data_IF_839826500377
#
_entry.id   IF_839826500377
#
_cell.length_a   1.000
_cell.length_b   1.000
_cell.length_c   1.000
_cell.angle_alpha   90.00
_cell.angle_beta   90.00
_cell.angle_gamma   90.00
#
_symmetry.space_group_name_H-M   'P 1'
#
loop_
_entity.id
_entity.type
_entity.pdbx_description
1 polymer ?
#
# COMPACT_ATOMS: atom_id res chain seq x y z
N UNK A 1 -9.18 66.71 55.38
CA UNK A 1 -10.06 67.00 55.52
C UNK A 1 -10.55 66.82 53.91
N UNK A 2 -11.58 66.25 53.75
CA UNK A 2 -12.86 66.30 52.13
C UNK A 2 -12.27 64.76 51.25
N UNK A 3 -13.26 64.23 51.77
CA UNK A 3 -14.76 63.90 51.51
C UNK A 3 -14.27 62.93 50.09
N UNK A 4 -14.80 61.53 50.10
CA UNK A 4 -15.51 60.53 49.35
C UNK A 4 -16.42 61.32 48.54
N UNK A 5 -17.00 61.12 46.79
CA UNK A 5 -18.39 60.91 46.26
C UNK A 5 -17.67 59.39 45.39
N UNK A 6 -18.59 58.50 45.66
CA UNK A 6 -18.67 57.22 45.16
C UNK A 6 -19.65 57.56 44.14
N UNK A 7 -19.63 57.16 42.34
CA UNK A 7 -20.58 57.19 41.47
C UNK A 7 -21.05 55.83 41.21
N UNK A 8 -21.78 55.40 41.54
CA UNK A 8 -22.67 54.00 41.27
C UNK A 8 -22.96 54.33 39.81
N UNK A 9 -22.74 53.66 38.70
CA UNK A 9 -23.26 53.57 37.16
C UNK A 9 -23.57 51.73 37.15
N UNK A 10 -25.30 51.58 37.04
CA UNK A 10 -25.86 50.50 36.92
C UNK A 10 -24.96 50.46 35.51
N UNK A 11 -24.98 49.30 34.72
CA UNK A 11 -24.71 48.62 33.59
C UNK A 11 -26.39 47.80 33.56
N UNK A 12 -27.36 48.18 32.59
CA UNK A 12 -28.30 47.13 32.02
C UNK A 12 -27.60 45.87 31.27
N UNK A 13 -27.63 44.98 31.20
CA UNK A 13 -27.45 43.67 30.88
C UNK A 13 -28.51 43.67 29.67
N UNK A 14 -28.17 43.60 28.31
CA UNK A 14 -29.03 43.44 27.48
C UNK A 14 -28.61 42.19 26.99
N UNK A 15 -29.39 40.95 27.39
CA UNK A 15 -29.00 39.24 26.62
C UNK A 15 -29.75 39.37 25.28
N UNK A 16 -28.43 39.34 24.63
CA UNK A 16 -28.81 38.98 23.09
C UNK A 16 -28.27 37.43 23.55
N UNK A 17 -29.79 36.67 23.06
CA UNK A 17 -29.24 35.13 23.01
C UNK A 17 -28.44 34.92 21.30
N UNK A 18 -27.60 34.60 21.54
CA UNK A 18 -26.93 33.85 20.74
C UNK A 18 -27.01 32.41 20.45
N UNK A 19 -27.60 31.83 19.91
CA UNK A 19 -27.33 30.05 20.02
C UNK A 19 -26.11 30.00 19.39
N UNK A 20 -24.71 29.88 20.10
CA UNK A 20 -23.95 29.18 20.08
C UNK A 20 -24.27 27.48 19.67
N UNK A 21 -24.01 27.10 18.24
CA UNK A 21 -23.92 25.98 17.82
C UNK A 21 -22.76 25.41 18.68
N UNK A 22 -22.91 24.76 19.89
CA UNK A 22 -21.11 23.84 20.27
C UNK A 22 -20.88 22.87 19.22
N UNK A 23 -20.02 23.47 18.63
CA UNK A 23 -19.58 22.90 17.65
C UNK A 23 -18.45 21.75 18.93
N UNK A 24 -19.11 20.32 19.18
CA UNK A 24 -18.41 20.04 20.06
C UNK A 24 -16.69 19.46 19.63
N UNK A 25 -15.92 20.02 20.29
CA UNK A 25 -14.63 19.29 19.77
C UNK A 25 -14.62 18.27 20.76
N UNK A 26 -15.06 17.26 20.52
CA UNK A 26 -14.78 16.63 21.50
C UNK A 26 -12.76 16.18 21.43
N UNK A 27 -12.44 16.94 22.84
CA UNK A 27 -10.78 16.22 22.55
C UNK A 27 -10.88 14.66 22.76
N UNK A 28 -10.71 14.34 21.84
CA UNK A 28 -10.05 13.04 21.17
C UNK A 28 -8.59 12.92 22.48
N UNK A 29 -8.74 12.42 23.79
CA UNK A 29 -7.88 11.93 23.65
C UNK A 29 -7.53 10.77 23.30
N UNK A 30 -6.15 11.06 22.09
CA UNK A 30 -5.48 10.21 21.69
C UNK A 30 -4.83 9.12 22.54
N UNK A 31 -5.17 7.83 22.77
CA UNK A 31 -4.65 6.78 23.43
C UNK A 31 -3.39 7.14 22.85
N UNK A 32 -1.84 7.84 23.42
CA UNK A 32 -0.81 7.23 22.76
C UNK A 32 -0.57 6.20 22.01
N UNK A 33 -0.57 6.19 20.74
CA UNK A 33 -0.42 5.20 19.85
C UNK A 33 0.96 4.21 20.29
N UNK A 34 1.53 3.49 20.75
CA UNK A 34 2.67 2.70 20.78
C UNK A 34 3.79 2.92 19.29
N UNK A 35 2.69 3.07 18.69
CA UNK A 35 3.57 3.67 17.36
C UNK A 35 4.49 4.28 17.39
N UNK A 36 5.37 4.44 17.06
CA UNK A 36 6.44 6.10 17.00
C UNK A 36 7.03 6.31 15.26
N UNK A 37 6.60 5.67 14.01
CA UNK A 37 6.86 5.30 13.04
C UNK A 37 6.00 5.20 12.14
N UNK A 38 5.89 5.72 10.57
CA UNK A 38 5.09 5.56 9.56
C UNK A 38 4.84 3.64 9.43
N UNK A 39 3.39 3.70 8.90
CA UNK A 39 3.13 2.29 9.17
C UNK A 39 2.07 2.46 7.03
N UNK A 40 2.14 1.39 6.97
CA UNK A 40 1.45 0.49 5.92
C UNK A 40 0.56 0.62 6.40
N UNK A 41 -1.20 1.52 5.38
CA UNK A 41 -2.37 1.37 6.22
C UNK A 41 -2.78 0.58 5.48
N UNK A 42 -2.95 0.49 4.02
CA UNK A 42 -3.49 -0.15 3.57
C UNK A 42 -2.95 -0.89 2.17
N UNK A 43 -3.63 -1.83 1.26
CA UNK A 43 -2.65 -2.21 0.04
C UNK A 43 -3.62 -2.66 -0.62
N UNK A 44 -3.93 -2.44 -1.39
CA UNK A 44 -5.01 -2.61 -2.97
C UNK A 44 -4.54 -3.17 -4.06
N UNK A 45 -3.93 -4.72 -4.04
CA UNK A 45 -3.36 -5.09 -4.91
C UNK A 45 -3.85 -6.17 -5.95
N UNK A 46 -5.11 -6.41 -5.18
CA UNK A 46 -6.05 -7.57 -6.34
C UNK A 46 -6.66 -6.45 -7.31
N UNK A 47 -6.81 -5.56 -7.51
CA UNK A 47 -7.46 -4.89 -8.73
C UNK A 47 -8.97 -5.13 -8.97
N UNK A 48 -9.21 -4.21 -10.06
CA UNK A 48 -10.76 -4.56 -10.19
C UNK A 48 -11.21 -5.57 -11.32
N UNK A 49 -12.36 -6.28 -11.63
CA UNK A 49 -12.15 -7.22 -12.67
C UNK A 49 -13.68 -6.42 -13.39
N UNK A 50 -13.51 -6.25 -14.70
CA UNK A 50 -14.12 -5.84 -15.99
C UNK A 50 -15.07 -7.08 -16.21
N UNK A 51 -15.90 -7.11 -16.74
CA UNK A 51 -16.85 -8.26 -17.18
C UNK A 51 -17.35 -8.04 -18.37
N UNK A 52 -17.03 -8.61 -19.47
CA UNK A 52 -17.72 -8.44 -20.90
C UNK A 52 -18.54 -9.32 -21.40
N UNK A 53 -19.75 -9.17 -21.99
CA UNK A 53 -20.87 -9.94 -22.23
C UNK A 53 -20.34 -10.38 -23.55
N UNK A 54 -20.25 -11.54 -23.74
CA UNK A 54 -20.54 -12.25 -25.24
C UNK A 54 -21.41 -12.88 -25.58
N UNK A 55 -22.80 -12.58 -24.79
CA UNK A 55 -23.99 -13.37 -25.34
C UNK A 55 -24.43 -13.45 -26.67
N UNK A 56 -24.72 -12.39 -27.10
CA UNK A 56 -24.47 -11.96 -27.89
C UNK A 56 -23.92 -12.79 -29.58
N UNK A 57 -22.78 -13.14 -29.14
CA UNK A 57 -22.61 -13.98 -29.71
C UNK A 57 -22.19 -15.89 -29.46
N UNK A 58 -23.29 -16.11 -28.60
CA UNK A 58 -23.51 -17.18 -27.94
C UNK A 58 -22.35 -17.62 -27.48
N UNK A 59 -21.56 -16.88 -26.54
CA UNK A 59 -20.26 -17.06 -25.89
C UNK A 59 -20.27 -17.22 -24.56
N UNK A 60 -19.65 -17.77 -23.61
CA UNK A 60 -19.49 -17.15 -22.04
C UNK A 60 -18.69 -15.62 -21.69
N UNK A 61 -19.64 -15.22 -21.35
CA UNK A 61 -18.64 -13.86 -20.53
C UNK A 61 -17.44 -14.18 -20.25
N UNK A 62 -16.57 -13.07 -20.21
CA UNK A 62 -15.14 -12.98 -20.08
C UNK A 62 -14.97 -12.21 -18.95
N UNK A 63 -13.61 -12.07 -18.21
CA UNK A 63 -13.70 -11.34 -17.08
C UNK A 63 -11.91 -11.12 -16.89
N UNK A 64 -12.27 -9.45 -16.75
CA UNK A 64 -10.31 -8.98 -17.19
C UNK A 64 -9.87 -8.49 -16.08
N UNK A 65 -9.17 -8.88 -15.36
CA UNK A 65 -8.14 -7.91 -14.06
C UNK A 65 -7.67 -6.73 -14.67
N UNK A 66 -8.07 -5.79 -14.08
CA UNK A 66 -7.31 -4.36 -14.01
C UNK A 66 -6.30 -4.35 -12.83
N UNK A 67 -5.04 -4.56 -12.97
CA UNK A 67 -3.96 -4.30 -12.32
C UNK A 67 -3.62 -2.65 -12.01
N UNK A 68 -4.21 -2.23 -12.66
CA UNK A 68 -3.32 -0.41 -12.78
C UNK A 68 -4.00 0.46 -11.76
N UNK A 69 -4.87 -0.05 -11.58
CA UNK A 69 -5.99 0.77 -10.50
C UNK A 69 -4.90 0.18 -8.96
N UNK A 70 -3.81 -0.32 -8.63
CA UNK A 70 -3.43 -0.41 -7.24
C UNK A 70 -2.97 0.73 -6.43
N UNK A 71 -3.23 0.43 -5.25
CA UNK A 71 -2.32 1.95 -4.41
C UNK A 71 -1.79 1.52 -3.11
N UNK A 72 -0.97 1.74 -2.29
CA UNK A 72 -0.72 1.56 -1.30
C UNK A 72 -0.83 3.01 -0.47
N UNK A 73 -1.55 2.74 0.60
CA UNK A 73 -1.38 3.82 1.73
C UNK A 73 -0.46 4.00 2.86
N UNK A 74 0.06 5.08 3.29
CA UNK A 74 0.83 4.97 4.07
C UNK A 74 0.01 6.09 5.21
N UNK A 75 0.18 5.53 6.80
CA UNK A 75 -0.42 6.48 7.54
C UNK A 75 0.82 7.29 8.47
N UNK A 76 0.59 8.08 9.22
CA UNK A 76 1.43 8.95 10.29
C UNK A 76 0.78 8.46 11.54
N UNK A 77 0.42 7.76 12.86
CA UNK A 77 -0.03 6.94 13.50
C UNK A 77 0.14 8.45 14.79
N UNK A 78 1.36 9.06 14.75
CA UNK A 78 2.14 9.64 15.80
C UNK A 78 1.80 10.75 16.13
N UNK A 79 2.34 11.80 16.93
CA UNK A 79 2.10 13.26 17.30
C UNK A 79 3.12 13.88 16.65
N UNK A 80 4.12 13.56 15.80
CA UNK A 80 4.81 13.83 15.22
C UNK A 80 5.22 14.12 13.59
N UNK A 81 5.35 15.51 12.64
CA UNK A 81 5.80 15.25 11.61
C UNK A 81 6.35 14.50 11.42
N UNK A 82 5.99 13.04 10.17
CA UNK A 82 7.52 12.52 9.92
C UNK A 82 7.43 12.64 8.61
N UNK A 83 8.88 12.06 7.72
CA UNK A 83 9.10 12.73 6.56
C UNK A 83 9.02 11.41 5.47
N UNK A 84 9.02 11.21 4.20
CA UNK A 84 8.67 10.27 3.50
C UNK A 84 10.66 10.18 2.44
N UNK A 85 10.72 11.37 2.55
CA UNK A 85 12.16 11.48 1.96
C UNK A 85 13.16 10.33 2.63
N UNK A 86 13.94 9.77 1.59
CA UNK A 86 15.33 8.92 1.56
C UNK A 86 14.45 7.29 2.30
N UNK A 87 12.82 7.39 2.15
CA UNK A 87 12.57 6.37 2.28
C UNK A 87 12.00 5.76 0.96
N UNK A 88 11.90 3.94 0.85
CA UNK A 88 11.55 3.10 -0.11
C UNK A 88 10.26 2.44 0.09
N UNK A 89 9.38 2.21 -0.74
CA UNK A 89 8.98 0.62 -1.02
C UNK A 89 9.63 -0.58 -1.63
N UNK A 90 9.73 -1.31 -0.90
CA UNK A 90 10.39 -2.53 -1.06
C UNK A 90 9.92 -3.76 -1.37
N UNK A 91 9.65 -4.61 -2.80
CA UNK A 91 9.04 -6.20 -2.31
C UNK A 91 9.99 -6.99 -2.33
N UNK A 92 9.92 -8.54 -1.36
CA UNK A 92 10.56 -9.35 -1.59
C UNK A 92 10.93 -9.99 -2.47
N UNK A 93 12.16 -10.50 -2.29
CA UNK A 93 12.42 -11.64 -3.50
C UNK A 93 12.19 -12.97 -2.85
N UNK A 94 12.10 -13.04 -1.55
CA UNK A 94 11.72 -14.27 -1.24
C UNK A 94 10.46 -14.37 -1.54
N UNK A 95 9.57 -15.30 -2.57
CA UNK A 95 8.44 -15.65 -2.17
C UNK A 95 7.76 -16.56 -1.05
N UNK A 96 6.84 -15.81 -0.82
CA UNK A 96 6.35 -16.63 0.33
C UNK A 96 5.34 -17.99 -0.29
N UNK A 97 5.35 -18.38 -0.72
CA UNK A 97 4.92 -19.88 -1.29
C UNK A 97 5.80 -20.64 -1.13
N UNK A 98 7.09 -20.45 -1.16
CA UNK A 98 8.48 -21.34 -1.34
C UNK A 98 9.34 -21.54 0.18
N UNK A 99 8.97 -22.44 0.65
CA UNK A 99 10.40 -22.40 1.61
C UNK A 99 12.41 -22.74 0.96
N UNK A 100 12.76 -21.61 1.30
CA UNK A 100 14.25 -21.56 0.65
C UNK A 100 15.11 -22.23 1.77
N UNK A 101 16.03 -23.38 1.12
CA UNK A 101 16.91 -23.87 2.31
C UNK A 101 18.48 -22.77 1.63
N UNK A 102 18.48 -22.07 2.63
CA UNK A 102 20.04 -21.30 2.24
C UNK A 102 21.72 -22.37 2.56
N UNK A 103 22.30 -21.72 1.55
CA UNK A 103 23.48 -22.37 1.98
C UNK A 103 24.78 -22.62 3.33
N UNK A 104 24.77 -23.62 3.85
CA UNK A 104 25.20 -23.96 5.25
C UNK A 104 26.53 -22.81 5.54
N UNK A 105 26.22 -22.04 6.61
CA UNK A 105 26.66 -20.97 7.17
C UNK A 105 25.98 -19.55 6.40
N UNK A 106 24.77 -19.29 6.10
CA UNK A 106 24.45 -18.03 5.19
C UNK A 106 23.37 -17.80 6.10
N UNK A 107 23.38 -16.87 6.96
CA UNK A 107 22.03 -16.45 7.67
C UNK A 107 21.45 -14.89 7.30
N UNK A 108 21.71 -14.72 6.15
CA UNK A 108 21.03 -13.69 5.14
C UNK A 108 19.79 -13.80 5.69
N UNK A 109 18.69 -14.26 5.83
CA UNK A 109 17.35 -14.47 6.46
C UNK A 109 16.96 -14.03 7.38
N UNK A 110 17.97 -14.21 8.05
CA UNK A 110 18.36 -14.32 9.78
C UNK A 110 19.10 -12.47 10.76
N UNK A 111 19.04 -11.76 9.28
CA UNK A 111 19.72 -10.30 9.30
C UNK A 111 18.97 -9.51 8.17
N UNK A 112 18.42 -9.43 7.15
CA UNK A 112 18.20 -8.94 6.19
C UNK A 112 16.51 -8.96 5.53
N UNK A 113 16.21 -7.94 5.45
CA UNK A 113 15.23 -7.93 4.46
C UNK A 113 15.56 -8.03 2.71
N UNK A 114 15.43 -9.48 1.70
CA UNK A 114 15.65 -8.94 0.43
C UNK A 114 14.76 -8.27 -0.22
N UNK A 115 15.15 -7.53 -0.78
CA UNK A 115 14.87 -6.87 -1.86
C UNK A 115 15.36 -6.84 -3.41
N UNK A 116 13.83 -7.07 -4.02
CA UNK A 116 13.67 -7.48 -5.30
C UNK A 116 13.99 -5.92 -6.14
N UNK A 117 12.93 -5.55 -5.72
CA UNK A 117 12.27 -4.04 -6.14
C UNK A 117 12.13 -2.46 -5.49
N UNK A 118 13.08 -1.65 -5.68
CA UNK A 118 13.06 -0.79 -4.53
C UNK A 118 12.77 0.78 -5.66
N UNK A 119 11.87 1.29 -4.87
CA UNK A 119 10.71 2.79 -5.07
C UNK A 119 11.20 3.81 -3.79
N UNK A 120 11.97 4.38 -4.48
CA UNK A 120 12.24 5.35 -3.89
C UNK A 120 11.83 6.90 -3.43
N UNK A 121 11.16 6.83 -2.33
CA UNK A 121 10.77 8.51 -2.35
C UNK A 121 11.68 10.01 -2.40
N UNK A 122 11.71 10.52 -3.76
CA UNK A 122 12.34 11.48 -3.79
C UNK A 122 12.65 12.79 -2.57
N UNK A 123 13.19 13.68 -2.49
CA UNK A 123 13.24 14.56 -1.90
C UNK A 123 14.80 14.69 -1.08
N UNK A 124 14.77 16.29 0.26
CA UNK A 124 16.27 16.91 0.39
C UNK A 124 16.10 16.23 2.06
N UNK A 125 15.30 15.34 2.41
CA UNK A 125 14.81 15.13 3.64
C UNK A 125 14.04 15.97 4.76
N UNK A 126 13.00 16.69 4.12
CA UNK A 126 11.94 17.70 4.25
C UNK A 126 11.02 17.79 3.66
N UNK A 127 11.19 17.27 1.97
CA UNK A 127 10.65 17.75 1.27
C UNK A 127 8.74 17.39 1.12
N UNK A 128 8.67 16.19 1.67
CA UNK A 128 7.34 15.28 1.76
C UNK A 128 7.03 14.91 3.63
N UNK A 129 6.72 16.13 4.01
CA UNK A 129 6.26 15.56 5.06
C UNK A 129 4.70 15.16 5.47
N UNK A 130 4.60 14.52 6.39
CA UNK A 130 3.19 13.22 6.93
C UNK A 130 3.22 13.99 8.17
N UNK A 131 1.94 14.61 7.88
CA UNK A 131 1.67 15.47 9.44
C UNK A 131 0.61 13.90 10.13
N UNK A 132 0.93 14.42 11.88
CA UNK A 132 0.20 13.47 12.33
C UNK A 132 -1.33 13.44 11.37
N UNK A 133 -1.67 11.78 12.02
CA UNK A 133 -3.00 11.48 11.22
C UNK A 133 -3.08 11.71 9.70
N UNK A 134 -2.25 11.91 8.78
CA UNK A 134 -2.26 11.79 7.68
C UNK A 134 -2.24 10.70 6.93
N UNK A 135 -2.66 10.34 6.10
CA UNK A 135 -2.30 9.13 5.11
C UNK A 135 -2.00 9.83 3.85
N UNK A 136 -1.14 8.77 3.18
CA UNK A 136 -0.43 9.43 2.01
C UNK A 136 -0.91 8.40 1.14
N UNK A 137 -1.30 8.43 -0.22
CA UNK A 137 -1.93 7.66 -1.28
C UNK A 137 -0.54 7.46 -2.10
N UNK A 138 -0.28 6.35 -2.12
CA UNK A 138 0.36 5.60 -3.51
C UNK A 138 -0.05 5.07 -4.40
N UNK A 139 -0.28 5.85 -5.77
CA UNK A 139 -0.51 4.56 -7.02
C UNK A 139 0.38 4.65 -7.78
N UNK A 140 -0.04 2.95 -8.15
CA UNK A 140 0.42 2.15 -9.44
C UNK A 140 0.58 3.42 -10.57
N UNK A 141 -0.31 3.95 -11.15
CA UNK A 141 -0.62 4.72 -12.04
C UNK A 141 -1.97 5.92 -11.25
N UNK A 142 -1.63 7.35 -11.59
CA UNK A 142 -2.08 8.60 -11.08
C UNK A 142 -3.43 8.95 -11.93
N UNK A 143 -4.07 8.28 -12.40
CA UNK A 143 -5.38 8.27 -13.54
C UNK A 143 -6.15 8.39 -12.85
N UNK A 144 -7.81 8.24 -13.53
CA UNK A 144 -9.10 7.81 -13.30
C UNK A 144 -8.79 6.94 -14.65
N UNK A 145 -8.97 5.71 -13.95
CA UNK A 145 -9.06 4.29 -14.46
C UNK A 145 -10.55 3.98 -15.44
N UNK A 146 -11.37 4.49 -14.41
CA UNK A 146 -12.58 4.03 -15.43
C UNK A 146 -12.65 4.94 -17.02
N UNK A 147 -12.79 6.55 -17.01
CA UNK A 147 -11.82 7.43 -17.85
C UNK A 147 -10.87 6.56 -19.07
N UNK A 148 -9.82 6.10 -18.30
CA UNK A 148 -8.94 5.55 -18.78
C UNK A 148 -9.49 4.73 -19.83
N UNK A 149 -10.17 3.76 -19.40
CA UNK A 149 -10.88 1.97 -19.82
C UNK A 149 -11.66 2.87 -20.87
N UNK A 150 -12.74 3.85 -21.04
CA UNK A 150 -13.66 4.18 -21.54
C UNK A 150 -12.95 4.76 -23.30
N UNK A 151 -11.56 5.65 -22.60
CA UNK A 151 -10.65 6.00 -23.78
C UNK A 151 -10.51 4.82 -24.65
N UNK A 152 -9.54 3.82 -24.17
CA UNK A 152 -9.38 3.13 -24.35
C UNK A 152 -10.52 2.04 -25.80
N UNK A 153 -11.39 1.63 -25.04
CA UNK A 153 -12.34 1.06 -25.73
C UNK A 153 -12.86 2.02 -26.82
N UNK A 154 -12.91 3.23 -26.95
CA UNK A 154 -13.42 3.97 -28.04
C UNK A 154 -12.30 4.22 -29.28
N UNK A 155 -11.07 4.37 -28.84
CA UNK A 155 -10.19 4.38 -29.48
C UNK A 155 -9.99 3.20 -30.37
N UNK A 156 -10.25 1.89 -30.34
CA UNK A 156 -10.17 0.84 -30.82
C UNK A 156 -11.49 0.52 -32.04
N UNK A 157 -12.45 1.87 -31.62
CA UNK A 157 -13.92 1.87 -32.76
C UNK A 157 -14.89 0.99 -31.89
N UNK A 158 -14.83 0.63 -30.47
CA UNK A 158 -15.62 0.17 -29.80
C UNK A 158 -16.68 0.90 -28.90
N UNK A 159 -17.70 0.69 -28.26
CA UNK A 159 -18.16 1.00 -26.99
C UNK A 159 -18.40 0.46 -25.56
N UNK A 160 -18.36 0.83 -24.64
CA UNK A 160 -18.21 0.45 -23.40
C UNK A 160 -19.60 -0.11 -23.15
N UNK A 161 -20.98 -0.55 -24.05
CA UNK A 161 -22.26 -1.17 -24.25
C UNK A 161 -21.49 -2.79 -24.03
N UNK A 162 -21.59 -3.31 -23.25
CA UNK A 162 -21.66 -4.72 -22.88
C UNK A 162 -20.12 -5.20 -21.89
N UNK A 163 -19.50 -3.88 -21.18
CA UNK A 163 -18.77 -4.31 -20.43
C UNK A 163 -19.37 -3.65 -19.10
N UNK A 164 -19.56 -4.34 -17.96
CA UNK A 164 -19.80 -3.86 -16.59
C UNK A 164 -18.49 -4.16 -15.61
N UNK A 165 -18.91 -3.57 -14.53
CA UNK A 165 -17.63 -3.14 -13.66
C UNK A 165 -16.53 -2.02 -13.79
N UNK A 166 -16.51 -1.41 -14.94
CA UNK A 166 -15.20 -0.08 -15.31
C UNK A 166 -15.52 0.75 -14.52
N UNK A 167 -17.06 1.09 -13.80
CA UNK A 167 -17.52 2.18 -13.46
C UNK A 167 -17.21 2.27 -12.15
N UNK A 168 -16.61 0.78 -11.58
CA UNK A 168 -15.89 0.53 -9.94
C UNK A 168 -14.60 1.11 -10.35
N UNK A 169 -13.65 1.19 -11.56
CA UNK A 169 -12.35 1.14 -11.41
C UNK A 169 -12.00 2.50 -10.94
N UNK A 170 -10.83 3.14 -9.89
CA UNK A 170 -10.28 4.05 -9.28
C UNK A 170 -10.31 5.48 -9.88
N UNK A 171 -10.60 6.09 -9.04
CA UNK A 171 -9.87 7.36 -9.80
C UNK A 171 -8.81 7.81 -8.91
N UNK A 172 -7.60 7.53 -8.65
CA UNK A 172 -6.60 7.50 -8.15
C UNK A 172 -5.58 9.31 -9.07
N UNK A 173 -6.41 10.31 -9.53
CA UNK A 173 -5.72 11.23 -10.46
C UNK A 173 -4.89 12.09 -9.62
N UNK A 174 -5.79 12.18 -8.23
CA UNK A 174 -5.46 12.96 -7.37
C UNK A 174 -4.33 12.58 -5.85
N UNK A 175 -3.67 10.83 -6.46
CA UNK A 175 -2.95 10.33 -5.33
C UNK A 175 -1.28 11.19 -5.14
N UNK A 176 -0.57 10.92 -3.89
CA UNK A 176 0.42 12.30 -3.55
C UNK A 176 1.40 11.77 -4.31
N UNK A 177 1.58 10.31 -5.09
CA UNK A 177 2.27 9.61 -5.40
C UNK A 177 2.38 8.91 -6.36
N UNK A 178 2.95 8.28 -7.55
CA UNK A 178 2.75 6.85 -8.36
C UNK A 178 4.30 6.81 -8.80
N UNK A 179 4.05 5.02 -8.90
CA UNK A 179 4.80 4.24 -9.30
C UNK A 179 5.70 3.69 -10.52
N UNK A 180 4.57 3.73 -11.30
CA UNK A 180 4.59 3.32 -13.07
C UNK A 180 4.42 4.07 -13.69
N UNK A 181 4.91 5.53 -14.26
CA UNK A 181 5.08 6.29 -14.56
C UNK A 181 6.06 6.72 -15.85
N UNK A 182 7.36 5.94 -15.43
CA UNK A 182 8.81 6.54 -16.31
C UNK A 182 8.39 6.23 -17.60
N UNK A 183 7.84 5.27 -18.08
CA UNK A 183 7.42 5.03 -19.60
C UNK A 183 5.93 5.44 -20.32
N UNK A 184 5.25 5.85 -19.23
CA UNK A 184 3.73 5.51 -20.02
C UNK A 184 3.13 7.19 -20.31
N UNK A 185 2.71 6.94 -21.50
CA UNK A 185 1.90 8.68 -22.18
C UNK A 185 0.88 8.59 -21.86
N UNK A 186 0.44 8.37 -20.64
CA UNK A 186 -1.15 8.93 -19.40
C UNK A 186 -0.17 9.01 -18.10
N UNK A 187 1.06 9.11 -17.91
CA UNK A 187 1.67 9.91 -16.75
C UNK A 187 0.85 11.09 -16.28
N UNK A 188 0.79 11.54 -15.13
CA UNK A 188 -0.24 12.62 -14.62
C UNK A 188 1.40 13.42 -13.96
N UNK A 189 1.54 14.24 -14.65
CA UNK A 189 2.66 15.04 -14.38
C UNK A 189 2.58 16.02 -13.15
N UNK A 190 1.51 16.07 -12.34
CA UNK A 190 1.20 16.76 -11.79
C UNK A 190 1.04 16.01 -10.00
N UNK A 191 1.56 14.28 -10.55
CA UNK A 191 1.57 13.54 -9.00
C UNK A 191 2.99 13.30 -9.00
N UNK A 192 4.34 13.64 -8.00
CA UNK A 192 5.72 13.18 -7.88
C UNK A 192 5.40 11.43 -8.35
N UNK A 193 6.94 11.04 -9.13
CA UNK A 193 6.58 9.62 -9.07
C UNK A 193 7.94 9.34 -8.17
N UNK A 194 7.74 7.99 -7.79
CA UNK A 194 8.67 7.58 -7.33
C UNK A 194 9.93 6.85 -7.93
N UNK A 195 10.78 7.01 -7.68
CA UNK A 195 12.29 6.77 -8.49
C UNK A 195 12.71 5.21 -8.29
N UNK A 196 12.69 4.42 -9.48
CA UNK A 196 13.23 3.23 -9.41
C UNK A 196 14.71 3.14 -9.29
N UNK A 197 15.00 2.38 -8.12
CA UNK A 197 16.75 2.03 -7.45
C UNK A 197 17.41 0.60 -8.26
N UNK A 198 16.33 -0.23 -8.37
CA UNK A 198 16.91 -1.44 -8.78
C UNK A 198 17.14 -1.58 -9.95
N UNK A 199 18.45 -2.73 -10.06
CA UNK A 199 18.63 -2.69 -11.45
C UNK A 199 17.84 -3.96 -12.23
N UNK A 200 17.19 -4.52 -12.03
CA UNK A 200 16.45 -5.72 -12.47
C UNK A 200 15.43 -5.96 -13.09
N UNK A 201 14.24 -4.88 -12.62
CA UNK A 201 12.29 -5.06 -12.83
C UNK A 201 12.23 -3.93 -12.13
N UNK A 202 11.41 -3.07 -12.78
CA UNK A 202 10.47 -2.28 -12.33
C UNK A 202 9.29 -2.82 -11.26
N UNK A 203 9.51 -1.82 -10.41
CA UNK A 203 8.08 -2.60 -9.59
C UNK A 203 6.95 -2.05 -10.48
N UNK A 204 6.44 -3.47 -11.06
CA UNK A 204 5.30 -2.72 -12.42
C UNK A 204 3.93 -3.17 -11.28
N UNK A 205 3.60 -4.18 -10.43
CA UNK A 205 2.16 -4.14 -10.01
C UNK A 205 2.72 -5.39 -8.60
N UNK A 206 1.82 -5.08 -7.55
CA UNK A 206 1.97 -6.06 -6.54
C UNK A 206 1.72 -7.34 -6.76
N UNK A 207 2.32 -8.40 -6.48
CA UNK A 207 1.41 -9.48 -7.09
C UNK A 207 1.08 -9.64 -5.47
N UNK A 208 0.32 -11.27 -5.83
CA UNK A 208 -1.03 -11.82 -4.86
C UNK A 208 -0.22 -12.72 -4.23
N UNK A 209 1.68 -12.89 -3.98
CA UNK A 209 2.31 -13.56 -3.32
C UNK A 209 3.88 -12.89 -3.23
N UNK A 210 4.12 -11.76 -2.26
CA UNK A 210 5.13 -11.12 -2.39
C UNK A 210 5.30 -10.24 -0.77
N UNK A 211 6.39 -10.40 -0.28
CA UNK A 211 6.71 -8.92 0.41
C UNK A 211 6.65 -7.57 0.25
N UNK A 212 5.82 -7.21 0.96
CA UNK A 212 6.17 -5.33 1.02
C UNK A 212 6.59 -4.87 2.43
N UNK A 213 7.85 -3.94 2.11
CA UNK A 213 8.15 -3.17 3.26
C UNK A 213 8.04 -2.18 2.80
N UNK A 214 8.33 -0.53 3.75
CA UNK A 214 8.24 0.60 3.57
C UNK A 214 10.10 0.55 4.86
N UNK A 215 10.79 0.72 4.11
CA UNK A 215 12.13 1.30 4.58
C UNK A 215 12.94 1.89 4.68
N UNK A 216 14.15 2.52 5.80
CA UNK A 216 15.06 3.57 5.42
C UNK A 216 15.71 3.06 4.86
N UNK A 217 16.55 3.50 3.35
CA UNK A 217 17.78 3.07 2.79
C UNK A 217 18.88 3.77 3.54
N UNK A 218 19.75 2.78 3.96
CA UNK A 218 21.08 2.62 4.32
C UNK A 218 21.83 3.52 3.72
N UNK A 219 21.86 3.76 2.53
CA UNK A 219 22.79 4.17 1.66
C UNK A 219 22.33 6.05 0.57
N UNK A 220 22.85 6.55 0.40
CA UNK A 220 22.19 7.61 -0.60
C UNK A 220 21.28 7.01 -1.78
N UNK A 221 20.63 7.17 -2.71
CA UNK A 221 19.66 6.68 -4.06
C UNK A 221 20.97 6.72 -4.96
N UNK A 222 22.12 8.17 -4.97
CA UNK A 222 22.92 7.52 -5.99
C UNK A 222 24.00 6.41 -5.94
N UNK A 223 24.15 6.42 -4.35
CA UNK A 223 25.34 5.33 -4.30
C UNK A 223 24.93 3.47 -4.08
N UNK A 224 23.17 3.86 -3.99
CA UNK A 224 22.31 2.42 -3.96
C UNK A 224 22.60 2.32 -5.20
N UNK A 225 21.96 3.18 -6.31
CA UNK A 225 21.98 3.07 -7.65
C UNK A 225 23.42 2.69 -8.40
N UNK A 226 24.39 2.84 -7.65
CA UNK A 226 25.66 3.11 -8.32
C UNK A 226 26.34 1.42 -8.07
N UNK A 227 25.81 1.30 -6.96
CA UNK A 227 26.57 -0.42 -6.22
C UNK A 227 25.20 -1.35 -6.98
N UNK A 228 24.82 -0.90 -7.26
CA UNK A 228 23.44 -2.06 -8.12
C UNK A 228 24.04 -2.35 -9.13
N UNK A 229 24.00 -1.27 -10.19
CA UNK A 229 25.08 -1.03 -11.11
C UNK A 229 26.24 -2.85 -11.56
N UNK A 230 27.36 -2.00 -10.55
CA UNK A 230 28.28 -2.54 -10.53
C UNK A 230 28.06 -4.07 -9.89
N UNK A 231 27.34 -4.41 -9.26
CA UNK A 231 26.73 -6.21 -9.16
C UNK A 231 26.40 -6.67 -10.33
N UNK A 232 25.48 -6.15 -11.03
CA UNK A 232 25.09 -6.79 -12.55
C UNK A 232 26.29 -6.82 -13.37
N UNK A 233 27.03 -5.95 -13.43
CA UNK A 233 28.28 -5.85 -14.29
C UNK A 233 29.07 -7.25 -13.70
N UNK A 234 29.44 -6.97 -12.65
CA UNK A 234 30.36 -8.16 -12.17
C UNK A 234 29.67 -9.62 -11.84
N UNK A 235 28.58 -9.71 -12.12
CA UNK A 235 27.44 -11.03 -11.63
C UNK A 235 27.89 -11.55 -10.21
N UNK A 236 27.57 -12.48 -9.62
CA UNK A 236 27.63 -13.01 -8.50
C UNK A 236 28.48 -13.09 -7.69
N UNK A 237 30.12 -12.90 -8.39
CA UNK A 237 31.10 -12.82 -7.74
C UNK A 237 31.68 -11.33 -7.70
N UNK A 238 30.89 -10.43 -7.92
CA UNK A 238 30.96 -9.31 -7.10
C UNK A 238 31.59 -8.88 -5.54
N UNK A 239 32.77 -8.95 -5.46
CA UNK A 239 33.21 -8.97 -3.95
C UNK A 239 33.23 -7.47 -3.53
N UNK A 240 32.89 -7.28 -2.99
CA UNK A 240 32.95 -5.58 -2.18
C UNK A 240 31.70 -4.68 -2.87
N UNK A 241 30.27 -5.24 -3.01
CA UNK A 241 29.35 -4.64 -3.26
C UNK A 241 28.63 -4.48 -1.73
N UNK A 242 28.04 -3.69 -1.20
CA UNK A 242 27.51 -3.62 -0.09
C UNK A 242 26.21 -3.64 0.09
N UNK A 243 25.68 -3.44 -1.23
CA UNK A 243 23.92 -3.24 -1.71
C UNK A 243 23.35 -4.07 -2.15
N UNK A 244 24.02 -5.36 -2.57
CA UNK A 244 23.55 -5.98 -3.60
C UNK A 244 24.30 -7.56 -3.12
N UNK A 245 22.88 -8.21 -2.75
CA UNK A 245 23.90 -10.11 -2.04
C UNK A 245 23.41 -10.69 -2.68
N UNK A 246 24.40 -12.01 -3.54
CA UNK A 246 23.75 -12.96 -3.79
C UNK A 246 23.69 -14.20 -3.00
N UNK A 247 22.33 -14.59 -2.96
CA UNK A 247 21.61 -15.75 -2.15
C UNK A 247 21.92 -16.85 -2.81
N UNK A 248 22.89 -18.20 -2.21
CA UNK A 248 23.08 -19.52 -2.40
C UNK A 248 21.97 -20.35 -2.44
N UNK A 249 21.03 -20.50 -2.77
CA UNK A 249 20.18 -21.55 -2.36
C UNK A 249 20.00 -23.02 -2.47
N UNK A 250 19.61 -24.23 -1.86
CA UNK A 250 20.20 -25.75 -2.27
C UNK A 250 18.98 -26.24 -2.68
N UNK A 251 17.98 -25.37 -2.80
CA UNK A 251 16.76 -26.70 -2.69
C UNK A 251 15.64 -25.94 -3.89
N UNK A 252 16.01 -24.91 -4.84
CA UNK A 252 15.05 -24.34 -5.92
C UNK A 252 15.20 -24.81 -6.74
N UNK A 253 14.04 -25.09 -7.83
CA UNK A 253 14.37 -24.78 -9.44
C UNK A 253 14.54 -23.55 -9.75
N UNK A 254 14.82 -22.21 -8.84
CA UNK A 254 15.05 -20.77 -9.47
C UNK A 254 16.55 -20.40 -9.29
N UNK A 255 17.72 -21.83 -8.88
CA UNK A 255 18.70 -21.51 -8.80
C UNK A 255 19.05 -20.31 -7.40
N UNK A 256 20.15 -19.66 -7.50
CA UNK A 256 20.63 -18.35 -6.85
C UNK A 256 19.78 -17.61 -7.38
N UNK A 257 19.85 -16.05 -6.62
CA UNK A 257 19.45 -14.80 -6.48
C UNK A 257 19.94 -13.87 -6.06
N UNK A 258 20.32 -12.77 -6.94
CA UNK A 258 20.62 -11.25 -6.57
C UNK A 258 19.58 -10.64 -5.33
N UNK A 259 19.19 -10.41 -4.70
CA UNK A 259 18.79 -9.28 -3.27
C UNK A 259 19.89 -8.24 -3.39
N UNK A 260 18.61 -7.38 -2.84
CA UNK A 260 19.22 -6.02 -2.04
C UNK A 260 19.17 -6.51 -0.75
N UNK A 261 20.11 -6.20 -0.03
CA UNK A 261 20.24 -5.75 1.30
C UNK A 261 19.86 -4.85 2.18
N UNK A 262 18.95 -5.22 2.79
CA UNK A 262 18.18 -4.02 3.70
C UNK A 262 18.52 -5.09 5.26
N UNK A 263 18.93 -4.18 6.20
CA UNK A 263 18.98 -5.01 7.20
C UNK A 263 17.67 -4.38 8.40
N UNK A 264 17.86 -5.65 9.09
CA UNK A 264 16.07 -5.47 9.65
C UNK A 264 15.80 -4.13 10.67
N UNK A 265 17.16 -3.18 10.74
CA UNK A 265 16.73 -1.86 11.92
C UNK A 265 16.45 -0.96 10.71
N UNK A 266 16.13 -1.21 9.68
CA UNK A 266 15.84 -0.50 8.51
C UNK A 266 14.53 -0.19 7.98
N UNK A 267 13.88 -1.82 8.20
CA UNK A 267 12.86 -1.95 8.04
C UNK A 267 11.93 -1.10 9.01
N UNK A 268 10.81 -0.30 8.51
CA UNK A 268 9.82 0.51 9.45
C UNK A 268 8.86 -0.23 9.59
N UNK A 269 7.89 -0.73 8.29
CA UNK A 269 7.10 -1.54 8.30
C UNK A 269 6.73 -2.58 7.24
N UNK A 270 6.52 -3.88 7.44
CA UNK A 270 5.99 -4.93 6.58
C UNK A 270 5.25 -5.42 6.97
N UNK A 271 4.41 -6.16 5.56
CA UNK A 271 3.58 -7.16 5.19
C UNK A 271 3.86 -8.44 4.54
N UNK A 272 3.72 -9.73 4.72
CA UNK A 272 3.60 -10.87 3.23
C UNK A 272 2.12 -11.04 3.11
N UNK A 273 1.79 -10.41 2.29
CA UNK A 273 0.93 -10.93 0.97
C UNK A 273 1.06 -12.10 0.44
N UNK A 274 0.02 -13.07 1.09
CA UNK A 274 0.18 -14.69 0.54
C UNK A 274 -1.51 -15.04 0.52
N UNK A 275 -1.84 -15.89 -0.44
CA UNK A 275 -2.56 -16.54 -0.75
C UNK A 275 -2.68 -17.60 0.21
N UNK A 276 -3.94 -18.07 0.98
CA UNK A 276 -3.54 -18.05 2.45
C UNK A 276 -3.34 -19.99 2.70
N UNK A 277 -3.74 -21.16 1.41
CA UNK A 277 -3.48 -22.21 1.16
C UNK A 277 -1.94 -22.20 0.40
N UNK A 278 -1.49 -21.38 -0.11
CA UNK A 278 -0.16 -21.32 -0.78
C UNK A 278 1.20 -21.05 0.06
N UNK A 279 1.18 -20.53 1.62
CA UNK A 279 1.76 -19.90 2.39
C UNK A 279 2.76 -21.06 2.71
N UNK A 280 4.35 -21.08 2.25
CA UNK A 280 4.98 -22.04 2.98
C UNK A 280 6.37 -21.23 4.10
N UNK A 281 6.89 -20.17 3.40
CA UNK A 281 7.20 -19.26 3.71
C UNK A 281 7.87 -19.18 5.57
N UNK A 282 9.04 -19.46 5.97
CA UNK A 282 8.99 -19.02 7.59
C UNK A 282 8.57 -18.02 7.92
N UNK A 283 8.16 -17.74 8.80
CA UNK A 283 8.09 -16.65 9.81
C UNK A 283 9.61 -16.13 10.03
N UNK A 284 9.68 -14.55 9.86
CA UNK A 284 10.78 -13.98 10.69
C UNK A 284 10.67 -12.96 11.28
N UNK A 285 11.35 -12.20 11.78
CA UNK A 285 11.24 -11.17 13.00
C UNK A 285 10.67 -9.84 12.18
N UNK A 286 10.34 -9.93 10.94
CA UNK A 286 10.16 -8.44 10.59
C UNK A 286 8.18 -8.89 10.67
N UNK A 287 8.09 -10.07 10.51
CA UNK A 287 6.87 -10.40 10.29
C UNK A 287 6.66 -11.82 10.52
N UNK A 288 5.51 -11.89 11.88
CA UNK A 288 5.50 -13.53 11.68
C UNK A 288 4.31 -14.41 11.35
N UNK A 289 3.53 -13.43 10.22
CA UNK A 289 2.18 -13.77 9.65
C UNK A 289 2.29 -13.28 7.88
N UNK A 290 1.32 -13.69 7.78
CA UNK A 290 0.87 -13.51 6.20
C UNK A 290 -0.82 -13.22 6.13
N UNK A 291 -1.21 -12.55 4.75
CA UNK A 291 -2.68 -12.71 4.58
C UNK A 291 -2.83 -12.26 3.02
N UNK A 292 -3.88 -12.57 2.67
CA UNK A 292 -4.32 -13.23 0.99
C UNK A 292 -5.14 -12.67 1.25
N UNK A 293 -6.37 -11.60 0.49
CA UNK A 293 -7.47 -11.51 0.05
C UNK A 293 -8.45 -12.54 -0.17
N UNK A 294 -7.56 -13.70 -1.30
CA UNK A 294 -8.03 -15.16 -1.65
C UNK A 294 -7.35 -16.57 -0.28
N UNK A 295 -8.13 -17.04 -0.65
CA UNK A 295 -7.83 -18.61 0.06
C UNK A 295 -6.64 -19.47 -1.00
N UNK A 296 -7.28 -19.08 -2.20
CA UNK A 296 -6.59 -19.62 -3.63
C UNK A 296 -5.77 -18.42 -4.26
N UNK A 297 -4.50 -19.28 -5.28
CA UNK A 297 -3.78 -18.38 -6.04
C UNK A 297 -4.88 -17.73 -6.97
N UNK A 298 -5.92 -16.59 -6.91
CA UNK A 298 -6.75 -16.09 -7.95
C UNK A 298 -6.01 -15.56 -9.35
N UNK A 299 -5.13 -15.69 -9.82
CA UNK A 299 -4.05 -15.47 -10.76
C UNK A 299 -4.51 -17.14 -11.46
N UNK A 300 -5.06 -18.23 -10.81
CA UNK A 300 -5.11 -19.26 -11.83
C UNK A 300 -6.87 -19.46 -12.01
N UNK A 301 -7.63 -18.93 -11.30
CA UNK A 301 -8.72 -18.66 -11.75
C UNK A 301 -8.97 -18.21 -13.48
N UNK A 302 -9.68 -19.06 -13.85
CA UNK A 302 -10.14 -18.93 -15.08
C UNK A 302 -11.43 -17.26 -15.82
N UNK A 303 -10.55 -16.90 -16.65
CA UNK A 303 -11.10 -15.83 -17.46
C UNK A 303 -12.87 -15.78 -17.62
N UNK A 304 -12.89 -17.05 -17.70
CA UNK A 304 -14.40 -16.96 -18.17
C UNK A 304 -15.55 -17.26 -16.66
N UNK A 305 -15.00 -17.29 -15.42
CA UNK A 305 -15.09 -18.20 -14.10
C UNK A 305 -15.59 -16.66 -13.19
N UNK A 306 -16.80 -16.19 -12.82
CA UNK A 306 -16.98 -15.61 -11.93
C UNK A 306 -16.33 -15.34 -10.33
N UNK A 307 -15.52 -16.50 -9.90
CA UNK A 307 -14.97 -16.83 -9.04
C UNK A 307 -14.43 -15.46 -8.28
N UNK A 308 -13.86 -14.84 -9.68
CA UNK A 308 -12.68 -13.69 -9.97
C UNK A 308 -13.44 -12.56 -9.14
N UNK A 309 -14.60 -12.13 -9.25
CA UNK A 309 -15.55 -10.96 -8.81
C UNK A 309 -15.38 -11.50 -6.85
N UNK A 310 -15.32 -12.29 -6.73
CA UNK A 310 -15.28 -12.71 -4.95
C UNK A 310 -13.81 -12.17 -4.31
N UNK A 311 -12.89 -11.91 -5.38
CA UNK A 311 -11.26 -11.44 -4.68
C UNK A 311 -11.19 -10.06 -5.46
N UNK A 312 -11.71 -9.78 -6.23
CA UNK A 312 -11.55 -8.04 -6.38
C UNK A 312 -12.70 -7.20 -5.63
N UNK A 313 -11.34 -5.86 -6.03
CA UNK A 313 -12.07 -4.62 -5.04
C UNK A 313 -11.55 -5.18 -4.02
N UNK A 314 -11.42 -5.84 -3.26
CA UNK A 314 -10.56 -6.30 -1.67
C UNK A 314 -9.32 -6.03 -1.38
N UNK A 315 -8.72 -5.28 -0.80
CA UNK A 315 -7.71 -4.65 -0.03
C UNK A 315 -7.15 -5.58 1.49
N UNK A 316 -6.03 -5.71 1.83
CA UNK A 316 -5.86 -5.44 2.92
C UNK A 316 -5.79 -4.52 3.69
N UNK A 317 -6.33 -4.14 4.65
CA UNK A 317 -6.24 -2.69 5.78
C UNK A 317 -6.01 -3.39 6.88
N UNK A 318 -4.71 -2.60 7.61
CA UNK A 318 -4.59 -2.46 9.03
C UNK A 318 -5.62 -2.48 10.03
N UNK A 319 -5.57 -3.07 10.91
CA UNK A 319 -7.02 -3.26 11.98
C UNK A 319 -6.89 -1.65 12.97
N UNK A 320 -7.62 -1.49 13.40
CA UNK A 320 -8.03 -0.48 14.27
C UNK A 320 -8.83 -0.86 15.07
N UNK A 321 -8.40 -0.83 16.34
CA UNK A 321 -8.80 -1.98 17.58
C UNK A 321 -9.37 -1.04 18.56
N UNK A 322 -9.95 0.51 17.97
CA UNK A 322 -10.60 1.59 18.99
C UNK A 322 -9.84 2.48 19.77
N UNK A 323 -8.34 2.26 19.88
CA UNK A 323 -7.72 3.04 20.35
C UNK A 323 -6.13 3.39 20.10
N UNK A 324 -5.90 2.26 18.60
CA UNK A 324 -5.01 2.81 17.46
C UNK A 324 -5.18 1.73 16.40
N UNK A 325 -3.77 1.94 15.87
CA UNK A 325 -3.77 0.79 14.62
C UNK A 325 -2.96 -0.19 15.59
N UNK A 326 -3.16 -1.44 15.01
CA UNK A 326 -2.57 -2.49 15.83
C UNK A 326 -0.97 -3.21 14.52
N UNK A 327 -0.20 -3.12 15.02
CA UNK A 327 0.95 -3.49 14.76
C UNK A 327 1.77 -4.18 16.01
N UNK A 328 1.64 -5.53 15.38
CA UNK A 328 2.67 -6.84 16.25
C UNK A 328 3.46 -7.46 15.01
N UNK A 329 3.76 -7.03 14.39
CA UNK A 329 5.27 -7.37 13.29
C UNK A 329 4.56 -9.11 13.43
N UNK A 330 3.10 -8.94 12.95
CA UNK A 330 2.20 -10.00 11.99
C UNK A 330 1.16 -9.66 11.29
N UNK A 331 1.36 -9.51 9.82
CA UNK A 331 0.33 -9.11 8.82
C UNK A 331 -0.63 -10.17 9.35
N UNK A 332 -1.04 -11.33 9.45
CA UNK A 332 -2.13 -12.09 10.47
C UNK A 332 -3.23 -11.27 11.24
N UNK A 333 -1.97 -11.17 12.37
CA UNK A 333 -2.87 -10.28 13.44
C UNK A 333 -3.36 -8.35 12.95
N UNK A 334 -2.46 -8.02 12.43
CA UNK A 334 -2.03 -6.52 11.70
C UNK A 334 -2.99 -6.38 11.26
N UNK A 335 -3.59 -7.03 9.89
CA UNK A 335 -4.42 -6.67 8.91
C UNK A 335 -5.99 -7.52 8.81
N UNK A 336 -6.36 -7.33 8.06
CA UNK A 336 -7.80 -7.65 7.78
C UNK A 336 -8.10 -7.59 5.90
N UNK A 337 -9.09 -8.32 5.78
CA UNK A 337 -9.62 -8.21 4.34
C UNK A 337 -11.06 -7.57 4.49
N UNK A 338 -10.95 -6.27 3.62
CA UNK A 338 -12.30 -5.58 3.37
C UNK A 338 -12.17 -4.96 2.08
N UNK A 339 -13.57 -4.38 1.22
CA UNK A 339 -13.52 -3.70 0.23
C UNK A 339 -12.33 -2.54 0.06
N UNK A 340 -11.70 -2.50 -0.81
CA UNK A 340 -10.72 -1.04 -0.89
C UNK A 340 -11.67 0.17 -0.71
N UNK A 341 -10.79 1.39 0.09
CA UNK A 341 -11.18 2.35 0.74
C UNK A 341 -11.18 3.70 0.35
N UNK A 342 -10.74 3.41 -1.03
CA UNK A 342 -10.82 4.35 -2.00
C UNK A 342 -11.88 4.30 -3.30
N UNK A 343 -12.75 3.26 -2.62
CA UNK A 343 -13.61 2.59 -4.35
C UNK A 343 -14.55 3.62 -3.95
N UNK A 344 -14.89 3.96 -5.68
CA UNK A 344 -16.32 5.24 -6.09
C UNK A 344 -17.71 4.83 -5.25
N UNK A 345 -17.71 3.41 -5.00
CA UNK A 345 -18.81 3.48 -4.68
C UNK A 345 -18.81 3.53 -3.22
N UNK A 346 -19.28 4.59 -2.02
CA UNK A 346 -19.41 4.66 -0.75
C UNK A 346 -19.95 3.02 -0.53
N UNK A 347 -19.65 1.95 0.71
CA UNK A 347 -20.28 0.95 0.96
C UNK A 347 -21.74 1.52 1.46
N UNK A 348 -22.81 0.80 0.96
CA UNK A 348 -24.06 1.09 1.32
C UNK A 348 -23.92 1.03 3.25
N UNK A 349 -23.95 1.62 4.16
CA UNK A 349 -23.91 0.87 5.62
C UNK A 349 -24.91 0.16 5.53
N UNK A 350 -24.55 -1.25 5.85
CA UNK A 350 -25.35 -2.57 5.60
C UNK A 350 -26.33 -2.15 7.14
N UNK A 351 -27.65 -2.17 6.83
CA UNK A 351 -28.56 -1.55 7.74
C UNK A 351 -28.54 -2.95 8.54
N UNK A 352 -28.44 -2.16 9.49
CA UNK A 352 -28.70 -3.16 11.19
C UNK A 352 -29.67 -4.57 11.25
N UNK A 353 -29.44 -5.97 10.93
CA UNK A 353 -30.53 -6.77 10.74
C UNK A 353 -31.71 -6.35 12.02
N UNK A 354 -32.49 -6.21 11.35
CA UNK A 354 -33.76 -6.44 12.66
C UNK A 354 -33.78 -7.08 13.68
N UNK A 355 -33.38 -6.81 14.85
CA UNK A 355 -33.80 -7.81 16.04
C UNK A 355 -34.97 -8.63 16.22
N UNK A 356 -34.80 -10.01 15.92
CA UNK A 356 -36.10 -10.92 16.25
C UNK A 356 -37.03 -10.09 17.40
N UNK A 357 -38.42 -9.94 16.88
CA UNK A 357 -39.60 -9.54 17.50
C UNK A 357 -39.37 -10.36 18.69
N UNK A 358 -39.81 -10.23 19.92
CA UNK A 358 -39.89 -11.17 21.29
C UNK A 358 -41.32 -11.12 21.47
#
# INVERSE_FOLDING_TARGET
MNKIFSFLIAAVALTLGSCARETGVTNVTTSESKIDHLIIKEVFYAGHAIKRDLSAYKMPSTYTRNYDDQYITIYNPTQKTLYLDSLALVTNQVDPRVILEFAPGDNFIGQYYGGNSVMYFPGSGTDHPVKPGQTIVVAKRAIDHAQAFVKSIEAEGETVKGYEGYDQLLDLSKADFEWDAANDADNNAAVPDLLPISSGRAFSSIAEAVGLALVRLPWSPAAFKEGAKRAEAGGPKAKGNTVVHYVNVTNTHFGDFLVVEIPFDKVIDCLTICPRKRFQMRPSKLDKGFLGVSEDDFSTFKITSNEILKVMGLSLQRKFDGKGFVDTDNTTTDFEVKPASLSRKAATPEKPAAKPAQ
#
